data_IF_388453460602
#
_entry.id   IF_388453460602
#
_cell.length_a   1.000
_cell.length_b   1.000
_cell.length_c   1.000
_cell.angle_alpha   90.00
_cell.angle_beta   90.00
_cell.angle_gamma   90.00
#
_symmetry.space_group_name_H-M   'P 1'
#
loop_
_entity.id
_entity.type
_entity.pdbx_description
1 polymer ?
#
# COMPACT_ATOMS: atom_id res chain seq x y z
N UNK A 1 -0.41 -24.98 6.91
CA UNK A 1 0.00 -23.64 5.93
C UNK A 1 -0.73 -22.39 6.34
N UNK A 2 0.45 -21.96 7.19
CA UNK A 2 0.02 -20.40 7.91
C UNK A 2 -0.38 -19.51 6.29
N UNK A 3 -0.90 -19.09 6.30
CA UNK A 3 -1.38 -17.90 5.11
C UNK A 3 -0.80 -16.70 5.39
N UNK A 4 0.16 -16.22 4.84
CA UNK A 4 0.69 -14.59 5.14
C UNK A 4 0.00 -13.62 5.11
N UNK A 5 -0.45 -13.11 6.11
CA UNK A 5 -1.34 -12.44 6.33
C UNK A 5 -0.67 -11.13 5.77
N UNK A 6 0.47 -11.21 5.46
CA UNK A 6 1.50 -9.68 4.76
C UNK A 6 0.66 -9.09 3.45
N UNK A 7 0.45 -10.07 2.79
CA UNK A 7 0.13 -10.04 1.00
C UNK A 7 -1.50 -9.67 1.20
N UNK A 8 -2.60 -10.15 1.87
CA UNK A 8 -3.70 -9.30 1.74
C UNK A 8 -4.26 -7.97 2.56
N UNK A 9 -2.77 -7.99 3.28
CA UNK A 9 -3.32 -6.76 4.04
C UNK A 9 -2.57 -5.86 3.24
N UNK A 10 -1.01 -6.27 2.71
CA UNK A 10 -0.46 -5.07 1.67
C UNK A 10 -1.11 -4.90 0.70
N UNK A 11 -2.14 -5.53 -0.24
CA UNK A 11 -3.14 -5.42 -1.35
C UNK A 11 -4.37 -4.23 -0.71
N UNK A 12 -4.61 -4.88 0.68
CA UNK A 12 -6.05 -3.60 1.24
C UNK A 12 -5.24 -2.16 1.01
N UNK A 13 -3.82 -2.01 2.31
CA UNK A 13 -3.42 -0.83 1.98
C UNK A 13 -3.12 -0.40 0.32
N UNK A 14 -2.78 -0.89 -0.27
CA UNK A 14 -2.19 -0.49 -1.83
C UNK A 14 -3.29 0.06 -2.45
N UNK A 15 -4.75 -0.75 -2.54
CA UNK A 15 -5.64 -0.45 -2.93
C UNK A 15 -6.37 1.19 -2.51
N UNK A 16 -6.32 1.04 -1.15
CA UNK A 16 -7.31 1.92 -0.13
C UNK A 16 -6.43 3.28 -0.66
N UNK A 17 -4.70 3.03 -0.83
CA UNK A 17 -3.73 4.22 -1.04
C UNK A 17 -4.20 4.49 -1.95
N UNK A 18 -4.29 3.94 -3.11
CA UNK A 18 -4.49 3.73 -4.83
C UNK A 18 -6.03 4.79 -4.87
N UNK A 19 -7.16 4.43 -4.12
CA UNK A 19 -8.14 5.24 -4.39
C UNK A 19 -7.60 6.79 -3.59
N UNK A 20 -7.28 6.81 -2.27
CA UNK A 20 -7.56 7.72 -2.07
C UNK A 20 -6.51 9.28 -2.50
N UNK A 21 -5.11 8.03 -3.56
CA UNK A 21 -4.67 9.02 -4.09
C UNK A 21 -5.18 9.93 -5.24
N UNK A 22 -5.89 8.90 -6.50
CA UNK A 22 -6.55 9.18 -7.26
C UNK A 22 -8.26 10.46 -6.24
N UNK A 23 -8.60 9.65 -5.78
CA UNK A 23 -9.60 10.95 -5.35
C UNK A 23 -8.99 12.07 -4.87
N UNK A 24 -7.77 12.40 -4.30
CA UNK A 24 -7.42 13.56 -3.88
C UNK A 24 -6.44 14.05 -5.27
N UNK A 25 -6.21 13.71 -6.52
CA UNK A 25 -5.80 14.23 -7.78
C UNK A 25 -7.00 14.79 -8.07
N UNK A 26 -8.04 14.29 -8.24
CA UNK A 26 -9.57 14.57 -9.58
C UNK A 26 -10.06 15.61 -8.64
N UNK A 27 -9.89 15.75 -7.10
CA UNK A 27 -10.52 16.58 -6.06
C UNK A 27 -9.47 17.98 -5.88
N UNK A 28 -8.53 18.03 -6.18
CA UNK A 28 -7.43 18.59 -5.82
C UNK A 28 -8.23 20.63 -6.02
N UNK A 29 -8.97 21.00 -7.03
CA UNK A 29 -9.46 22.21 -7.31
C UNK A 29 -11.02 22.24 -6.93
N UNK A 30 -11.22 21.34 -6.02
CA UNK A 30 -12.87 21.47 -5.57
C UNK A 30 -12.75 22.41 -4.09
N UNK A 31 -13.88 22.60 -4.27
CA UNK A 31 -13.61 24.36 -2.95
C UNK A 31 -13.83 23.58 -1.66
N UNK A 32 -14.29 22.37 -1.82
CA UNK A 32 -14.52 21.90 -0.50
C UNK A 32 -13.28 22.18 0.14
N UNK A 33 -11.91 21.89 -0.23
CA UNK A 33 -10.74 21.80 -0.05
C UNK A 33 -10.04 23.10 0.88
N UNK A 34 -10.55 24.39 -0.07
CA UNK A 34 -10.00 25.61 0.49
C UNK A 34 -10.91 26.37 1.71
N UNK A 35 -12.20 25.42 1.65
CA UNK A 35 -12.99 26.07 2.88
C UNK A 35 -12.92 25.37 4.10
N UNK A 36 -12.78 24.05 4.13
CA UNK A 36 -12.90 23.02 5.47
C UNK A 36 -11.65 22.25 5.77
N UNK A 37 -10.64 22.63 5.19
CA UNK A 37 -9.01 22.29 5.10
C UNK A 37 -7.97 22.43 5.04
N UNK A 38 -8.55 24.07 5.36
CA UNK A 38 -7.14 25.31 5.24
C UNK A 38 -6.42 24.98 3.54
N UNK A 39 -7.01 24.26 2.87
CA UNK A 39 -6.20 24.33 1.52
C UNK A 39 -5.45 23.08 1.17
N UNK A 40 -5.52 22.03 2.07
CA UNK A 40 -4.74 21.07 2.00
C UNK A 40 -5.49 20.11 1.54
N UNK A 41 -4.63 18.94 0.24
CA UNK A 41 -5.34 17.99 0.03
C UNK A 41 -4.92 16.63 1.04
N UNK A 42 -5.57 16.31 2.16
CA UNK A 42 -5.14 15.59 2.91
C UNK A 42 -5.85 14.02 2.66
N UNK A 43 -6.53 14.03 1.62
CA UNK A 43 -6.48 12.45 0.95
C UNK A 43 -5.28 12.14 0.12
N UNK A 44 -4.66 13.28 -0.54
CA UNK A 44 -3.43 13.18 -1.27
C UNK A 44 -2.45 12.81 -0.76
N UNK A 45 -2.16 13.61 0.46
CA UNK A 45 -0.51 13.34 1.28
C UNK A 45 -1.03 12.19 2.27
N UNK A 46 -1.92 11.77 2.55
CA UNK A 46 -2.16 10.22 3.37
C UNK A 46 -2.43 9.14 2.71
N UNK A 47 -3.24 9.70 1.13
CA UNK A 47 -3.41 8.06 0.14
C UNK A 47 -1.87 7.45 -0.48
N UNK A 48 -0.80 8.77 -0.75
CA UNK A 48 0.66 8.92 -0.93
C UNK A 48 1.09 7.45 0.10
N UNK A 49 1.09 7.99 1.64
CA UNK A 49 2.45 7.35 2.52
C UNK A 49 1.40 6.38 2.75
N UNK A 50 -0.18 5.97 2.56
CA UNK A 50 -0.84 4.55 2.52
C UNK A 50 -0.23 3.58 1.28
N UNK A 51 -0.22 4.22 0.52
CA UNK A 51 -0.08 3.40 -0.97
C UNK A 51 1.52 3.06 -0.95
N UNK A 52 2.19 3.79 -0.48
CA UNK A 52 4.31 3.71 -0.29
C UNK A 52 4.29 2.42 0.65
N UNK A 53 3.43 2.38 1.91
CA UNK A 53 3.02 1.26 2.71
C UNK A 53 2.79 0.36 2.62
N UNK A 54 1.98 0.00 1.84
CA UNK A 54 1.15 -1.53 0.76
C UNK A 54 2.23 -1.51 -0.11
N UNK A 55 2.73 -1.07 -0.71
CA UNK A 55 3.47 -1.64 -1.84
C UNK A 55 4.94 -2.03 -1.47
N UNK A 56 5.58 -1.17 -0.16
CA UNK A 56 6.29 -2.10 0.71
C UNK A 56 6.27 -3.41 0.88
N UNK A 57 5.03 -3.20 2.01
CA UNK A 57 4.00 -4.49 2.23
C UNK A 57 4.23 -6.21 1.39
N UNK A 58 4.07 -5.48 0.74
CA UNK A 58 3.84 -6.22 -0.99
C UNK A 58 4.88 -7.12 -1.57
N UNK A 59 5.47 -6.09 -1.35
CA UNK A 59 7.45 -6.01 -2.04
C UNK A 59 8.25 -7.12 -0.59
N UNK A 60 7.93 -6.79 0.83
CA UNK A 60 8.42 -7.75 1.33
C UNK A 60 8.18 -9.30 1.97
N UNK A 61 7.12 -8.95 1.64
CA UNK A 61 5.98 -10.61 1.55
C UNK A 61 6.27 -11.19 0.38
N UNK A 62 6.33 -11.29 -0.82
CA UNK A 62 6.71 -12.08 -1.91
C UNK A 62 8.01 -12.18 -1.97
N UNK A 63 9.23 -11.12 -1.69
CA UNK A 63 10.61 -11.78 -0.80
C UNK A 63 10.51 -13.10 0.08
N UNK A 64 10.35 -12.64 0.92
CA UNK A 64 10.17 -13.68 1.83
C UNK A 64 9.46 -14.87 1.71
N UNK A 65 8.73 -14.96 0.56
CA UNK A 65 7.58 -16.37 0.10
C UNK A 65 8.95 -16.81 -0.96
N UNK A 66 9.72 -15.99 -1.78
CA UNK A 66 10.79 -16.73 -2.56
C UNK A 66 11.88 -17.29 -1.83
N UNK A 67 12.33 -16.63 -0.68
CA UNK A 67 13.61 -17.22 0.23
C UNK A 67 12.82 -18.54 0.86
N UNK A 68 11.78 -18.63 1.43
CA UNK A 68 11.44 -20.12 2.04
C UNK A 68 11.90 -21.27 0.59
N UNK A 69 10.81 -20.88 -0.67
CA UNK A 69 11.04 -21.64 -1.40
C UNK A 69 13.04 -22.09 -1.80
N UNK A 70 13.51 -20.99 -2.29
CA UNK A 70 14.76 -21.55 -2.35
C UNK A 70 15.35 -22.15 -1.22
N UNK A 71 14.89 -21.82 -0.08
CA UNK A 71 15.59 -23.15 0.91
C UNK A 71 15.17 -24.60 1.13
N UNK A 72 13.87 -24.99 0.60
CA UNK A 72 13.33 -25.97 0.38
C UNK A 72 14.18 -27.05 -1.16
N UNK A 73 14.45 -26.40 -1.63
CA UNK A 73 14.83 -26.69 -2.76
C UNK A 73 16.49 -26.97 -2.86
N UNK A 74 16.97 -26.73 -1.52
CA UNK A 74 18.42 -26.81 -1.76
C UNK A 74 18.49 -28.33 -0.68
N UNK A 75 19.15 -28.97 -1.28
CA UNK A 75 19.62 -30.70 -1.07
C UNK A 75 20.12 -30.45 0.52
N UNK A 76 19.25 -30.92 1.37
CA UNK A 76 19.48 -30.92 2.79
C UNK A 76 20.75 -32.17 2.72
N UNK A 77 21.92 -31.76 3.00
CA UNK A 77 22.95 -32.48 3.32
C UNK A 77 23.53 -33.09 4.74
#
# INVERSE_FOLDING_TARGET
MGFDIRLPIGFLFTTLGALLVLFGLFTRHSPIYQERSLGLNINLSWGIILLVFGLLMVYFAKRSQRREVSKDAAPQK
#
